data_IF_579480449793
#
_entry.id   IF_579480449793
#
_cell.length_a   1.000
_cell.length_b   1.000
_cell.length_c   1.000
_cell.angle_alpha   90.00
_cell.angle_beta   90.00
_cell.angle_gamma   90.00
#
_symmetry.space_group_name_H-M   'P 1'
#
loop_
_entity.id
_entity.type
_entity.pdbx_description
1 polymer ?
#
# COMPACT_ATOMS: atom_id res chain seq x y z
N UNK A 1 -43.07 -6.40 41.60
CA UNK A 1 -41.59 -7.12 41.37
C UNK A 1 -41.25 -6.68 39.91
N UNK A 2 -40.54 -5.53 40.10
CA UNK A 2 -39.49 -5.32 39.08
C UNK A 2 -38.27 -6.11 38.55
N UNK A 3 -38.39 -6.25 37.41
CA UNK A 3 -37.16 -7.17 37.09
C UNK A 3 -35.98 -6.45 36.22
N UNK A 4 -35.15 -5.76 37.35
CA UNK A 4 -34.35 -4.83 37.19
C UNK A 4 -33.27 -5.43 35.88
N UNK A 5 -32.98 -4.78 34.75
CA UNK A 5 -32.67 -5.47 33.62
C UNK A 5 -31.06 -5.50 34.13
N UNK A 6 -30.28 -5.98 33.59
CA UNK A 6 -28.61 -5.76 33.86
C UNK A 6 -27.96 -4.68 32.85
N UNK A 7 -28.04 -3.82 33.21
CA UNK A 7 -26.89 -2.66 33.10
C UNK A 7 -25.65 -3.37 32.10
N UNK A 8 -25.62 -3.80 30.97
CA UNK A 8 -24.49 -4.37 30.26
C UNK A 8 -23.06 -3.33 30.58
N UNK A 9 -22.31 -3.87 31.43
CA UNK A 9 -21.10 -3.03 31.36
C UNK A 9 -20.48 -2.93 29.61
N UNK A 10 -20.19 -1.24 29.59
CA UNK A 10 -19.98 -0.87 28.81
C UNK A 10 -18.53 -1.35 28.92
N UNK A 11 -17.66 -2.26 28.55
CA UNK A 11 -16.29 -2.59 28.73
C UNK A 11 -15.50 -1.00 28.14
N UNK A 12 -14.85 -0.15 28.95
CA UNK A 12 -14.19 0.63 28.89
C UNK A 12 -12.82 -0.24 27.86
N UNK A 13 -13.48 0.26 26.38
CA UNK A 13 -12.25 -0.14 25.47
C UNK A 13 -11.45 0.88 25.87
N UNK A 14 -10.11 0.00 25.92
CA UNK A 14 -8.58 1.12 25.75
C UNK A 14 -8.80 1.77 24.41
N UNK A 15 -8.52 3.06 24.76
CA UNK A 15 -7.88 4.12 23.91
C UNK A 15 -6.82 3.64 23.10
N UNK A 16 -7.10 3.23 22.10
CA UNK A 16 -5.89 2.86 20.64
C UNK A 16 -5.06 3.92 21.06
N UNK A 17 -3.75 3.35 21.03
CA UNK A 17 -2.28 4.01 21.33
C UNK A 17 -1.96 5.12 20.30
N UNK A 18 -1.78 5.69 20.27
CA UNK A 18 -1.42 6.67 18.85
C UNK A 18 -0.33 5.85 17.99
N UNK A 19 0.02 4.70 18.24
CA UNK A 19 1.05 3.84 17.25
C UNK A 19 0.05 3.04 16.92
N UNK A 20 -0.77 2.37 17.25
CA UNK A 20 -1.89 1.36 16.84
C UNK A 20 -2.59 2.20 15.69
N UNK A 21 -2.83 3.45 16.02
CA UNK A 21 -3.70 4.36 15.23
C UNK A 21 -2.77 4.65 13.47
N UNK A 22 -1.65 4.97 13.62
CA UNK A 22 -0.97 5.30 12.85
C UNK A 22 -0.69 3.92 12.13
N UNK A 23 -0.52 2.91 12.58
CA UNK A 23 -0.16 1.69 11.82
C UNK A 23 -1.52 1.10 11.37
N UNK A 24 -2.18 1.40 11.36
CA UNK A 24 -3.68 0.81 11.01
C UNK A 24 -3.52 1.81 10.10
N UNK A 25 -3.53 3.10 10.19
CA UNK A 25 -3.47 3.91 8.87
C UNK A 25 -2.91 3.68 7.47
N UNK A 26 -1.70 3.47 8.08
CA UNK A 26 -0.84 3.00 6.86
C UNK A 26 -0.87 1.81 6.40
N UNK A 27 -1.87 0.76 7.34
CA UNK A 27 -1.84 -1.16 6.92
C UNK A 27 -0.42 -1.41 7.13
N UNK A 28 0.31 -1.00 7.79
CA UNK A 28 1.80 -1.50 8.08
C UNK A 28 2.26 -2.99 7.55
N UNK A 29 1.31 -4.10 7.92
CA UNK A 29 1.26 -5.23 7.69
C UNK A 29 1.32 -5.17 6.05
N UNK A 30 0.42 -4.81 5.24
CA UNK A 30 0.45 -4.53 3.32
C UNK A 30 1.71 -3.83 3.31
N UNK A 31 1.55 -2.46 3.68
CA UNK A 31 3.14 -1.78 3.20
C UNK A 31 4.28 -2.76 3.67
N UNK A 32 4.74 -3.48 5.03
CA UNK A 32 5.99 -4.55 4.84
C UNK A 32 5.84 -5.48 3.55
N UNK A 33 4.90 -5.95 3.13
CA UNK A 33 4.87 -7.11 2.46
C UNK A 33 4.76 -6.41 0.83
N UNK A 34 4.76 -5.42 0.42
CA UNK A 34 5.01 -4.49 -0.28
C UNK A 34 6.49 -4.23 -0.66
N UNK A 35 7.00 -4.31 1.00
CA UNK A 35 8.69 -3.80 1.07
C UNK A 35 9.78 -5.11 0.48
N UNK A 36 9.06 -6.28 1.09
CA UNK A 36 9.54 -7.55 1.00
C UNK A 36 9.63 -7.76 -0.63
N UNK A 37 8.57 -7.51 -1.48
CA UNK A 37 8.16 -7.75 -2.95
C UNK A 37 9.25 -6.47 -3.58
N UNK A 38 9.09 -5.56 -3.09
CA UNK A 38 9.83 -5.00 -3.99
C UNK A 38 11.24 -5.35 -3.88
N UNK A 39 11.62 -5.15 -2.58
CA UNK A 39 13.08 -6.25 -2.10
C UNK A 39 13.25 -7.29 -2.88
N UNK A 40 12.74 -8.23 -2.89
CA UNK A 40 12.54 -9.53 -3.91
C UNK A 40 13.42 -9.18 -5.51
N UNK A 41 12.49 -8.02 -6.08
CA UNK A 41 12.41 -7.53 -7.20
C UNK A 41 13.89 -6.54 -7.24
N UNK A 42 14.45 -6.40 -6.16
CA UNK A 42 15.58 -5.65 -6.29
C UNK A 42 16.76 -6.78 -6.66
N UNK A 43 16.52 -7.67 -5.33
CA UNK A 43 17.80 -8.29 -5.94
C UNK A 43 18.09 -9.38 -7.05
N UNK A 44 16.88 -9.88 -7.02
CA UNK A 44 16.86 -10.49 -8.20
C UNK A 44 17.04 -10.00 -10.20
N UNK A 45 17.09 -8.58 -9.72
CA UNK A 45 17.17 -7.15 -10.50
C UNK A 45 18.85 -7.39 -10.88
N UNK A 46 19.79 -7.75 -9.58
CA UNK A 46 21.20 -7.14 -9.04
C UNK A 46 21.84 -8.58 -10.45
N UNK A 47 23.24 -8.24 -10.80
CA UNK A 47 23.51 -8.32 -11.59
C UNK A 47 25.08 -7.97 -11.65
N UNK A 48 26.51 -8.33 -12.37
CA UNK A 48 27.91 -7.58 -12.34
C UNK A 48 27.93 -6.00 -12.65
N UNK A 49 26.89 -6.14 -13.31
CA UNK A 49 26.50 -4.66 -14.07
C UNK A 49 26.16 -3.81 -13.45
N UNK A 50 25.23 -3.71 -12.43
CA UNK A 50 24.74 -3.18 -11.09
C UNK A 50 25.69 -2.12 -10.37
N UNK A 51 26.42 -2.35 -10.31
CA UNK A 51 27.51 -1.70 -9.68
C UNK A 51 27.86 -2.33 -8.24
N UNK A 52 28.56 -1.70 -7.07
CA UNK A 52 29.59 -2.20 -5.90
C UNK A 52 28.52 -1.82 -5.30
N UNK A 53 28.60 -2.60 -4.10
CA UNK A 53 27.80 -3.26 -2.86
C UNK A 53 27.18 -1.63 -2.26
N UNK A 54 28.16 -1.20 -2.02
CA UNK A 54 26.97 0.37 -0.94
C UNK A 54 26.43 0.68 -1.99
N UNK A 55 26.95 1.14 -3.50
CA UNK A 55 25.35 1.89 -4.54
C UNK A 55 24.53 1.26 -4.35
N UNK A 56 24.31 -0.31 -4.51
CA UNK A 56 23.21 -1.15 -4.40
C UNK A 56 22.24 -1.18 -3.22
N UNK A 57 23.04 -0.96 -2.10
CA UNK A 57 22.64 -0.77 -0.86
C UNK A 57 21.68 0.26 -0.37
N UNK A 58 22.50 1.45 -1.01
CA UNK A 58 22.00 3.28 -0.92
C UNK A 58 20.57 3.11 -1.76
N UNK A 59 20.83 2.86 -2.60
CA UNK A 59 19.81 2.89 -3.78
C UNK A 59 18.39 1.70 -3.45
N UNK A 60 18.78 0.65 -3.36
CA UNK A 60 17.50 -0.10 -2.24
C UNK A 60 17.23 0.43 -1.62
N UNK A 61 17.74 1.30 -0.19
CA UNK A 61 17.09 1.67 1.09
C UNK A 61 16.10 2.89 0.33
N UNK A 62 16.52 4.09 -0.39
CA UNK A 62 15.93 4.85 -1.20
C UNK A 62 14.52 4.53 -2.18
N UNK A 63 15.01 2.76 -2.81
CA UNK A 63 13.89 2.34 -3.47
C UNK A 63 12.69 1.99 -2.63
N UNK A 64 13.14 1.30 -1.05
CA UNK A 64 12.66 1.22 0.03
C UNK A 64 11.82 2.27 0.54
N UNK A 65 12.13 3.06 1.06
CA UNK A 65 11.89 4.18 1.65
C UNK A 65 10.83 5.24 0.87
N UNK A 66 11.12 5.43 -1.08
CA UNK A 66 10.43 5.60 -1.67
C UNK A 66 8.91 4.62 -1.81
N UNK A 67 9.11 3.83 -1.96
CA UNK A 67 8.13 2.43 -1.98
C UNK A 67 7.10 2.82 -0.79
N UNK A 68 8.08 2.54 0.11
CA UNK A 68 7.08 2.59 1.51
C UNK A 68 6.37 3.93 2.00
N UNK A 69 6.85 4.96 1.76
CA UNK A 69 5.99 6.11 1.73
C UNK A 69 4.61 6.30 0.96
N UNK A 70 5.07 5.66 -0.76
CA UNK A 70 4.01 5.75 -1.37
C UNK A 70 2.80 4.57 -1.10
N UNK A 71 3.30 3.55 -0.91
CA UNK A 71 1.89 2.72 -0.53
C UNK A 71 1.35 2.92 1.14
N UNK A 72 2.23 3.56 1.92
CA UNK A 72 1.37 4.07 2.83
C UNK A 72 0.46 5.09 2.48
N UNK A 73 1.28 6.32 1.66
CA UNK A 73 0.30 7.40 1.54
C UNK A 73 -1.15 6.96 0.41
N UNK A 74 -0.84 5.98 -0.69
CA UNK A 74 -1.97 5.13 -1.10
C UNK A 74 -3.10 4.62 -0.34
N UNK A 75 -2.63 3.81 0.91
CA UNK A 75 -3.48 3.05 2.04
C UNK A 75 -4.05 4.06 2.71
N UNK A 76 -3.18 5.18 3.27
CA UNK A 76 -4.16 6.53 3.89
C UNK A 76 -5.33 7.18 2.80
N UNK A 77 -4.71 7.43 1.50
CA UNK A 77 -6.10 7.78 1.11
C UNK A 77 -7.12 7.09 0.29
N UNK A 78 -6.71 5.87 0.29
CA UNK A 78 -7.84 4.74 0.13
C UNK A 78 -8.75 5.02 1.61
N UNK A 79 -8.48 4.25 2.74
CA UNK A 79 -9.06 5.10 3.46
C UNK A 79 -9.65 6.11 3.91
N UNK A 80 -9.46 7.45 3.83
CA UNK A 80 -9.89 8.28 3.25
C UNK A 80 -10.98 8.90 1.93
N UNK A 81 -11.16 7.93 1.52
CA UNK A 81 -12.18 7.87 0.24
C UNK A 81 -13.43 6.79 0.65
N UNK A 82 -12.67 5.81 1.33
CA UNK A 82 -14.16 4.72 1.65
C UNK A 82 -14.20 5.02 2.91
N UNK A 83 -13.86 6.45 3.84
CA UNK A 83 -14.62 6.28 4.98
C UNK A 83 -15.98 6.51 5.17
N UNK A 84 -17.34 6.92 4.63
CA UNK A 84 -18.16 7.10 4.39
C UNK A 84 -18.85 5.69 4.57
N UNK A 85 -18.32 4.52 3.69
CA UNK A 85 -18.51 3.19 3.42
C UNK A 85 -18.25 2.30 4.97
N UNK A 86 -17.12 2.71 4.96
CA UNK A 86 -16.13 2.11 6.54
C UNK A 86 -16.88 2.33 7.69
N UNK A 87 -17.65 3.29 7.90
CA UNK A 87 -18.34 3.55 8.65
C UNK A 87 -19.61 2.97 9.21
N UNK A 88 -20.16 2.19 7.75
CA UNK A 88 -21.62 1.59 7.83
C UNK A 88 -21.26 0.14 7.83
N UNK A 89 -20.08 -0.22 7.82
CA UNK A 89 -19.82 -1.69 8.08
C UNK A 89 -19.06 -1.88 9.44
N UNK A 90 -19.81 -3.47 10.07
CA UNK A 90 -19.15 -3.49 11.22
C UNK A 90 -17.88 -3.67 11.52
N UNK A 91 -16.95 -4.30 10.46
CA UNK A 91 -15.42 -4.74 10.04
C UNK A 91 -14.57 -3.57 10.39
N UNK A 92 -15.53 -2.39 9.59
CA UNK A 92 -14.40 -1.24 9.48
C UNK A 92 -14.59 0.02 9.97
N UNK A 93 -15.81 0.40 10.89
CA UNK A 93 -16.49 1.05 11.33
C UNK A 93 -15.63 1.50 12.86
N UNK A 94 -14.51 0.54 12.99
CA UNK A 94 -13.79 1.02 14.34
C UNK A 94 -12.29 1.53 13.76
N UNK A 95 -12.28 1.50 12.13
CA UNK A 95 -10.83 2.38 11.56
C UNK A 95 -10.64 3.61 12.01
N UNK A 96 -9.45 4.44 11.91
CA UNK A 96 -9.03 5.41 12.17
C UNK A 96 -10.06 6.92 11.59
N UNK A 97 -10.31 6.78 10.28
CA UNK A 97 -11.33 7.59 10.30
C UNK A 97 -12.80 7.52 10.20
N UNK A 98 -13.16 6.23 10.48
CA UNK A 98 -14.51 6.21 10.82
C UNK A 98 -15.19 6.35 11.98
N UNK A 99 -14.00 5.88 12.82
CA UNK A 99 -14.43 6.42 14.53
C UNK A 99 -14.43 7.86 14.99
N UNK A 100 -13.44 8.56 13.94
CA UNK A 100 -13.54 9.94 14.28
C UNK A 100 -11.60 10.11 14.72
N UNK A 101 -10.71 8.96 15.39
CA UNK A 101 -9.52 9.15 15.67
C UNK A 101 -8.57 9.66 14.95
N UNK A 102 -8.67 9.90 13.82
CA UNK A 102 -8.27 10.37 12.92
C UNK A 102 -8.93 12.04 11.75
N UNK A 103 -8.75 13.01 12.08
CA UNK A 103 -9.68 14.07 11.08
C UNK A 103 -9.41 13.58 9.58
N UNK A 104 -10.39 13.55 8.48
CA UNK A 104 -10.51 13.65 7.29
C UNK A 104 -9.44 14.51 6.65
N UNK A 105 -9.15 15.72 7.07
CA UNK A 105 -8.18 16.71 6.30
C UNK A 105 -6.71 16.19 7.00
N UNK A 106 -6.45 16.17 8.01
CA UNK A 106 -5.08 15.45 8.28
C UNK A 106 -4.85 14.33 7.54
N UNK A 107 -6.18 13.05 7.36
CA UNK A 107 -5.76 12.14 6.16
C UNK A 107 -5.54 11.89 4.85
N UNK A 108 -6.24 13.33 4.16
CA UNK A 108 -6.13 13.92 3.20
C UNK A 108 -4.52 14.64 2.93
N UNK A 109 -3.86 15.31 4.03
CA UNK A 109 -2.87 15.82 3.88
C UNK A 109 -1.48 15.01 3.80
N UNK A 110 -2.14 13.84 5.07
CA UNK A 110 -0.65 12.97 5.38
C UNK A 110 -0.52 11.78 3.91
N UNK A 111 -1.70 11.40 2.85
CA UNK A 111 -1.92 10.41 2.38
C UNK A 111 -1.37 10.96 0.90
N UNK A 112 -1.47 12.43 1.10
CA UNK A 112 -1.26 13.32 -0.31
C UNK A 112 0.50 13.59 -0.08
N UNK A 113 1.06 14.03 0.95
CA UNK A 113 2.63 14.20 1.23
C UNK A 113 3.04 13.01 1.14
N UNK A 114 2.65 11.74 1.73
CA UNK A 114 3.59 10.37 1.81
C UNK A 114 3.24 10.13 0.19
N UNK A 115 2.38 10.64 -0.75
CA UNK A 115 2.43 9.88 -1.93
C UNK A 115 3.43 11.00 -3.03
N UNK A 116 3.28 12.35 -2.56
CA UNK A 116 4.48 13.06 -3.23
C UNK A 116 5.56 12.61 -2.81
N UNK A 117 6.26 12.91 -1.72
CA UNK A 117 7.22 12.77 -1.32
C UNK A 117 8.28 11.08 -1.66
N UNK A 118 7.39 9.97 -1.25
CA UNK A 118 7.84 9.14 -1.85
C UNK A 118 7.98 8.97 -3.72
N UNK A 119 7.14 9.96 -4.13
CA UNK A 119 7.20 9.81 -5.81
C UNK A 119 8.16 10.71 -6.46
N UNK A 120 8.81 11.97 -5.10
CA UNK A 120 9.57 12.51 -5.26
C UNK A 120 11.41 11.70 -5.41
N UNK A 121 11.23 10.99 -3.91
CA UNK A 121 12.26 10.11 -3.93
C UNK A 121 12.56 9.50 -4.57
N UNK A 122 11.80 8.37 -5.45
CA UNK A 122 12.32 7.67 -6.81
C UNK A 122 12.31 8.16 -7.83
N UNK A 123 12.01 8.99 -8.01
CA UNK A 123 12.22 10.52 -9.59
C UNK A 123 13.39 10.85 -9.31
N UNK A 124 13.99 11.41 -8.10
CA UNK A 124 15.09 12.11 -7.61
C UNK A 124 16.71 11.06 -7.25
N UNK A 125 16.13 10.34 -6.76
CA UNK A 125 17.00 9.38 -6.10
C UNK A 125 17.39 8.14 -6.79
N UNK A 126 16.46 7.69 -7.24
CA UNK A 126 16.36 5.87 -7.88
C UNK A 126 16.72 5.72 -9.46
N UNK A 127 15.57 6.29 -10.02
CA UNK A 127 15.55 6.74 -11.56
C UNK A 127 13.78 6.79 -11.87
N UNK A 128 13.44 7.73 -12.89
CA UNK A 128 12.47 8.09 -13.26
C UNK A 128 11.33 6.90 -13.78
N UNK A 129 12.02 5.77 -14.31
CA UNK A 129 11.16 4.72 -14.72
C UNK A 129 10.08 3.96 -12.82
N UNK A 130 11.14 3.87 -11.88
CA UNK A 130 10.22 3.41 -10.83
C UNK A 130 9.49 4.28 -10.30
N UNK A 131 9.85 5.77 -10.62
CA UNK A 131 8.58 6.91 -10.06
C UNK A 131 7.34 6.73 -11.14
N UNK A 132 7.17 6.36 -12.34
CA UNK A 132 6.52 6.01 -13.16
C UNK A 132 5.61 5.02 -13.06
N UNK A 133 6.03 3.66 -12.39
CA UNK A 133 5.58 2.87 -12.07
C UNK A 133 5.01 2.62 -11.16
N UNK A 134 5.51 3.22 -9.83
CA UNK A 134 4.99 4.57 -8.94
C UNK A 134 3.87 4.82 -8.72
N UNK A 135 3.71 6.25 -9.46
CA UNK A 135 2.48 6.70 -9.96
C UNK A 135 1.62 5.60 -10.73
N UNK A 136 1.72 5.24 -11.57
CA UNK A 136 0.58 3.85 -12.31
C UNK A 136 0.59 3.24 -11.03
N UNK A 137 0.68 2.24 -10.21
CA UNK A 137 0.85 1.65 -8.57
C UNK A 137 -0.43 3.22 -8.41
N UNK A 138 -0.56 4.03 -7.71
CA UNK A 138 -0.78 4.86 -7.41
C UNK A 138 -2.65 5.25 -7.76
N UNK A 139 -2.26 5.83 -8.98
CA UNK A 139 -3.06 6.08 -10.25
C UNK A 139 -4.06 4.51 -10.06
N UNK A 140 -3.59 3.56 -10.19
CA UNK A 140 -4.57 2.34 -10.66
C UNK A 140 -5.31 1.74 -9.46
N UNK A 141 -4.62 2.10 -7.79
CA UNK A 141 -5.34 1.59 -6.88
C UNK A 141 -6.14 2.86 -6.59
N UNK A 142 -5.70 4.02 -6.17
CA UNK A 142 -6.46 4.90 -5.55
C UNK A 142 -8.03 5.52 -6.81
N UNK A 143 -7.97 5.44 -7.92
CA UNK A 143 -8.97 5.97 -8.70
C UNK A 143 -9.29 4.96 -9.58
N UNK A 144 -8.67 3.48 -10.06
CA UNK A 144 -9.50 2.20 -10.62
C UNK A 144 -10.30 1.42 -9.56
N UNK A 145 -9.11 1.13 -9.16
CA UNK A 145 -9.72 0.02 -8.21
C UNK A 145 -10.75 0.12 -6.89
N UNK A 146 -10.20 1.09 -6.18
CA UNK A 146 -11.34 1.69 -5.33
C UNK A 146 -12.23 1.83 -5.00
N UNK A 147 -12.60 2.48 -6.28
CA UNK A 147 -14.28 2.92 -6.87
C UNK A 147 -15.16 1.16 -7.90
N UNK A 148 -14.03 0.84 -8.55
CA UNK A 148 -14.45 -0.39 -8.86
C UNK A 148 -15.01 -1.54 -7.70
N UNK A 149 -14.41 -1.47 -6.89
CA UNK A 149 -14.00 -2.65 -5.56
C UNK A 149 -15.60 -2.59 -5.28
N UNK A 150 -16.45 -1.84 -5.46
CA UNK A 150 -18.20 -1.75 -5.09
C UNK A 150 -18.89 -2.14 -6.06
N UNK A 151 -18.73 -1.63 -7.58
CA UNK A 151 -19.33 -1.77 -8.75
C UNK A 151 -19.33 -3.14 -9.53
N UNK A 152 -17.94 -3.95 -9.36
CA UNK A 152 -17.82 -5.16 -10.07
C UNK A 152 -16.89 -6.16 -9.68
N UNK A 153 -17.37 -7.27 -10.61
CA UNK A 153 -16.51 -8.26 -10.02
C UNK A 153 -15.04 -8.36 -10.54
N UNK A 154 -14.78 -7.62 -11.78
CA UNK A 154 -13.99 -6.97 -11.89
C UNK A 154 -12.46 -6.28 -11.26
N UNK A 155 -12.97 -6.19 -9.87
CA UNK A 155 -12.06 -5.80 -9.09
C UNK A 155 -11.06 -6.16 -8.70
N UNK A 156 -11.23 -7.73 -8.76
CA UNK A 156 -10.38 -8.75 -8.19
C UNK A 156 -8.97 -8.76 -9.60
N UNK A 157 -8.86 -8.55 -10.35
CA UNK A 157 -7.88 -8.58 -11.60
C UNK A 157 -7.44 -7.08 -11.49
N UNK A 158 -8.56 -6.20 -11.57
CA UNK A 158 -7.65 -4.57 -11.83
C UNK A 158 -6.98 -4.23 -10.38
N UNK A 159 -7.30 -4.78 -9.53
CA UNK A 159 -6.58 -4.74 -8.08
C UNK A 159 -5.36 -5.30 -7.75
N UNK A 160 -5.38 -6.83 -8.56
CA UNK A 160 -4.17 -7.46 -9.04
C UNK A 160 -3.17 -6.72 -9.81
N UNK A 161 -3.35 -5.73 -10.45
CA UNK A 161 -2.14 -5.34 -11.47
C UNK A 161 -1.19 -4.36 -10.35
N UNK A 162 -2.04 -3.29 -9.07
CA UNK A 162 -1.44 -2.51 -8.61
C UNK A 162 -0.61 -3.19 -7.38
N UNK A 163 -1.08 -4.49 -7.02
CA UNK A 163 -0.35 -5.67 -6.04
C UNK A 163 0.77 -6.26 -6.86
N UNK A 164 0.90 -6.49 -8.45
CA UNK A 164 1.99 -7.39 -8.31
C UNK A 164 3.21 -6.31 -9.15
N UNK A 165 2.98 -4.89 -9.10
CA UNK A 165 3.82 -4.03 -9.15
C UNK A 165 4.81 -3.87 -8.68
N UNK A 166 5.36 -4.15 -7.63
CA UNK A 166 6.44 -3.54 -6.50
C UNK A 166 7.86 -4.41 -6.94
N UNK A 167 7.44 -5.81 -6.87
CA UNK A 167 8.47 -6.41 -7.49
C UNK A 167 9.58 -5.96 -9.06
N UNK A 168 8.32 -5.73 -9.96
CA UNK A 168 8.82 -5.10 -11.39
C UNK A 168 9.54 -3.67 -10.93
N UNK A 169 8.87 -3.02 -9.53
CA UNK A 169 9.67 -1.53 -9.18
C UNK A 169 11.22 -1.70 -8.53
N UNK A 170 10.64 -3.02 -7.98
CA UNK A 170 12.06 -3.11 -7.27
C UNK A 170 13.50 -3.81 -8.31
N UNK A 171 13.39 -4.29 -9.18
CA UNK A 171 13.61 -4.77 -10.53
C UNK A 171 14.01 -3.43 -11.38
N UNK A 172 13.40 -2.75 -11.66
CA UNK A 172 13.58 -1.30 -12.41
C UNK A 172 14.68 -0.51 -11.48
N UNK A 173 14.41 -0.57 -10.14
CA UNK A 173 15.64 0.15 -9.48
C UNK A 173 16.35 -0.41 -9.87
N UNK A 174 17.09 -1.90 -9.69
CA UNK A 174 18.41 -2.57 -9.78
C UNK A 174 18.88 -2.35 -11.01
N UNK A 175 18.01 -2.29 -12.30
CA UNK A 175 18.71 -2.22 -13.60
C UNK A 175 18.40 -1.16 -13.68
N UNK A 176 17.45 -0.09 -14.15
CA UNK A 176 17.43 0.77 -14.37
C UNK A 176 16.07 0.69 -15.73
N UNK A 177 15.92 -0.41 -16.21
CA UNK A 177 15.21 -0.94 -16.91
C UNK A 177 13.93 -2.31 -16.83
N UNK A 178 13.01 -2.43 -17.91
CA UNK A 178 12.16 -2.81 -17.64
C UNK A 178 12.20 -4.33 -18.68
N UNK A 179 12.81 -5.41 -18.81
CA UNK A 179 13.32 -6.64 -19.42
C UNK A 179 12.05 -7.88 -19.41
N UNK A 180 11.81 -8.81 -19.85
CA UNK A 180 11.03 -9.98 -19.59
C UNK A 180 11.24 -10.93 -18.66
N UNK A 181 12.53 -10.27 -18.02
CA UNK A 181 12.65 -11.10 -16.78
C UNK A 181 11.95 -10.17 -15.65
N UNK A 182 11.68 -9.09 -15.67
CA UNK A 182 11.16 -8.51 -15.12
C UNK A 182 9.76 -8.48 -14.64
N UNK A 183 9.00 -8.59 -15.97
CA UNK A 183 7.89 -8.50 -16.85
C UNK A 183 7.56 -9.86 -15.95
N UNK A 184 8.32 -11.09 -15.75
CA UNK A 184 8.29 -12.70 -15.04
C UNK A 184 7.55 -12.83 -13.65
N UNK A 185 8.70 -11.23 -13.05
CA UNK A 185 8.06 -11.63 -11.78
C UNK A 185 6.80 -10.31 -11.50
N UNK A 186 6.83 -9.50 -12.41
CA UNK A 186 5.16 -9.27 -12.09
C UNK A 186 3.61 -10.17 -12.68
N UNK A 187 4.27 -10.94 -13.47
CA UNK A 187 3.35 -11.93 -13.98
C UNK A 187 3.27 -13.49 -12.99
N UNK A 188 4.11 -12.88 -12.01
CA UNK A 188 4.16 -14.52 -11.50
C UNK A 188 3.11 -13.87 -10.33
N UNK A 189 3.29 -12.91 -9.49
CA UNK A 189 2.02 -11.99 -8.43
C UNK A 189 0.74 -11.85 -8.86
N UNK A 190 0.85 -11.33 -9.98
CA UNK A 190 -0.37 -11.07 -10.93
C UNK A 190 -1.18 -12.59 -10.90
N UNK A 191 -0.99 -13.73 -11.18
CA UNK A 191 -1.33 -14.63 -11.51
C UNK A 191 -1.70 -15.43 -9.86
N UNK A 192 -0.64 -15.61 -9.36
CA UNK A 192 -0.83 -15.84 -7.87
C UNK A 192 -1.90 -15.33 -7.11
N UNK A 193 -1.92 -13.62 -7.44
CA UNK A 193 -3.33 -12.91 -6.34
C UNK A 193 -4.62 -13.36 -7.16
N UNK A 194 -4.83 -13.45 -8.27
CA UNK A 194 -5.90 -13.70 -9.02
C UNK A 194 -6.69 -14.84 -7.99
N UNK A 195 -6.13 -16.33 -7.93
CA UNK A 195 -6.92 -17.26 -7.11
C UNK A 195 -6.86 -17.09 -6.00
N UNK A 196 -5.52 -16.16 -5.25
CA UNK A 196 -5.73 -16.10 -3.72
C UNK A 196 -6.91 -15.29 -3.76
N UNK A 197 -7.13 -14.61 -4.21
CA UNK A 197 -8.62 -13.45 -4.22
C UNK A 197 -9.89 -14.34 -4.15
N UNK A 198 -9.59 -15.01 -5.10
CA UNK A 198 -10.88 -15.50 -5.25
C UNK A 198 -11.63 -16.38 -4.17
N UNK A 199 -10.38 -16.88 -3.40
CA UNK A 199 -10.21 -17.96 -2.03
C UNK A 199 -10.91 -17.61 -1.09
N UNK A 200 -11.06 -16.47 -0.53
CA UNK A 200 -11.17 -15.54 -0.04
C UNK A 200 -12.79 -14.44 0.27
#
# INVERSE_FOLDING_TARGET
MEKAIPQLEKTKKSQATNWEIFSELIKLRLTALVLITTMVGFYAGLNSETGGLTKNLIKLGLALLGTGLLASGAAVLNQYLEREYDSKMNRTAERPLPSGSVGPEAALLMGGAFSVIGLLILSAWVNLLVAVLGAITLVTYIFVYTPLKRKSEWNTIIGAIPGALPPLMGWAAARGEVDPFGWTLFGILFFWQVPHFMAI
#
